data_IF_460879629120
#
_entry.id   IF_460879629120
#
_cell.length_a   1.000
_cell.length_b   1.000
_cell.length_c   1.000
_cell.angle_alpha   90.00
_cell.angle_beta   90.00
_cell.angle_gamma   90.00
#
_symmetry.space_group_name_H-M   'P 1'
#
loop_
_entity.id
_entity.type
_entity.pdbx_description
1 polymer ?
#
# COMPACT_ATOMS: atom_id res chain seq x y z
N UNK A 1 37.85 24.90 22.31
CA UNK A 1 37.71 24.06 21.20
C UNK A 1 36.38 24.17 20.89
N UNK A 2 35.91 25.09 19.66
CA UNK A 2 34.37 25.33 19.61
C UNK A 2 34.16 23.58 19.34
N UNK A 3 33.18 22.79 19.73
CA UNK A 3 32.37 21.83 19.50
C UNK A 3 31.80 21.97 17.78
N UNK A 4 31.96 21.47 16.82
CA UNK A 4 31.05 21.77 15.79
C UNK A 4 29.91 20.62 15.24
N UNK A 5 28.74 21.79 16.46
CA UNK A 5 27.71 20.98 16.47
C UNK A 5 27.11 19.99 14.80
N UNK A 6 27.21 18.88 15.24
CA UNK A 6 26.61 17.71 13.94
C UNK A 6 25.45 18.17 14.04
N UNK A 7 24.89 18.60 12.28
CA UNK A 7 23.46 18.41 12.09
C UNK A 7 22.83 17.40 12.43
N UNK A 8 22.41 16.81 13.10
CA UNK A 8 21.23 15.57 13.08
C UNK A 8 20.13 15.95 12.44
N UNK A 9 19.61 15.26 11.29
CA UNK A 9 18.05 15.32 10.09
C UNK A 9 17.69 14.04 10.74
N UNK A 10 16.75 14.36 11.18
CA UNK A 10 15.88 12.87 11.24
C UNK A 10 15.30 12.48 10.06
N UNK A 11 14.99 11.07 10.18
CA UNK A 11 14.11 10.32 9.24
C UNK A 11 13.47 11.26 7.82
N UNK A 12 12.56 11.75 8.89
CA UNK A 12 11.11 12.47 8.18
C UNK A 12 11.50 13.89 8.42
N UNK A 13 12.72 14.42 8.42
CA UNK A 13 12.88 15.57 7.61
C UNK A 13 14.02 15.20 6.30
N UNK A 14 14.51 13.77 6.15
CA UNK A 14 15.60 13.92 5.01
C UNK A 14 14.18 13.53 4.04
N UNK A 15 13.23 12.96 4.60
CA UNK A 15 12.01 12.20 3.69
C UNK A 15 11.13 13.68 2.93
N UNK A 16 11.09 14.18 3.88
CA UNK A 16 10.08 15.85 3.84
C UNK A 16 11.30 16.67 2.03
N UNK A 17 12.65 16.67 2.45
CA UNK A 17 13.14 16.91 1.77
C UNK A 17 13.19 16.28 0.15
N UNK A 18 14.02 15.11 -0.14
CA UNK A 18 14.11 14.05 -1.05
C UNK A 18 12.46 13.77 -2.05
N UNK A 19 11.43 14.10 -1.04
CA UNK A 19 10.09 12.95 -1.33
C UNK A 19 8.98 14.04 -1.34
N UNK A 20 9.41 14.59 -0.71
CA UNK A 20 8.07 16.29 -0.25
C UNK A 20 7.14 15.90 1.02
N UNK A 21 6.63 16.84 1.75
CA UNK A 21 5.83 16.49 2.77
C UNK A 21 4.97 15.67 2.86
N UNK A 22 4.70 15.03 4.29
CA UNK A 22 3.26 14.00 3.93
C UNK A 22 1.58 14.51 3.75
N UNK A 23 0.74 14.04 2.62
CA UNK A 23 -0.12 14.50 2.15
C UNK A 23 0.25 14.92 0.39
N UNK A 24 1.51 15.08 -0.09
CA UNK A 24 1.73 15.30 -1.32
C UNK A 24 1.39 13.84 -2.33
N UNK A 25 0.90 13.91 -3.35
CA UNK A 25 0.71 12.94 -4.22
C UNK A 25 2.05 12.25 -5.00
N UNK A 26 3.45 12.67 -4.58
CA UNK A 26 4.92 11.94 -4.87
C UNK A 26 5.05 10.98 -3.74
N UNK A 27 4.77 11.64 -2.21
CA UNK A 27 5.06 10.80 -1.20
C UNK A 27 4.17 10.14 -0.75
N UNK A 28 2.63 9.68 -1.15
CA UNK A 28 1.76 9.21 -0.97
C UNK A 28 2.04 8.15 -2.13
N UNK A 29 2.58 8.58 -3.39
CA UNK A 29 2.60 6.98 -4.32
C UNK A 29 4.22 6.36 -3.96
N UNK A 30 5.05 7.23 -3.13
CA UNK A 30 6.04 6.71 -2.91
C UNK A 30 6.19 5.05 -1.67
N UNK A 31 5.50 5.89 -0.67
CA UNK A 31 5.03 5.22 0.68
C UNK A 31 4.29 4.30 0.04
N UNK A 32 3.20 4.16 -0.66
CA UNK A 32 2.15 2.95 -0.76
C UNK A 32 3.10 1.82 -2.04
N UNK A 33 4.11 2.55 -2.73
CA UNK A 33 5.19 1.63 -3.70
C UNK A 33 5.58 0.70 -2.66
N UNK A 34 6.56 1.49 -1.60
CA UNK A 34 7.28 1.02 -0.96
C UNK A 34 6.72 -0.13 -0.21
N UNK A 35 5.38 -0.08 0.62
CA UNK A 35 4.00 -0.97 1.76
C UNK A 35 4.71 -2.04 0.60
N UNK A 36 4.45 -2.26 -0.46
CA UNK A 36 3.49 -2.64 -1.87
C UNK A 36 5.06 -3.78 -1.90
N UNK A 37 6.47 -2.90 -1.77
CA UNK A 37 7.68 -3.95 -1.94
C UNK A 37 7.49 -4.95 -0.46
N UNK A 38 7.84 -4.08 0.71
CA UNK A 38 7.99 -4.94 1.50
C UNK A 38 6.50 -6.06 1.71
N UNK A 39 5.68 -6.06 1.48
CA UNK A 39 4.52 -6.64 1.17
C UNK A 39 5.28 -8.17 0.70
N UNK A 40 5.75 -7.91 -0.94
CA UNK A 40 6.25 -9.33 -1.82
C UNK A 40 7.44 -9.67 -0.92
N UNK A 41 8.46 -9.33 -0.17
CA UNK A 41 9.53 -9.78 0.62
C UNK A 41 9.24 -10.42 1.84
N UNK A 42 7.92 -10.15 2.03
CA UNK A 42 7.03 -10.62 3.31
C UNK A 42 7.22 -12.22 2.71
N UNK A 43 6.19 -12.45 1.87
CA UNK A 43 5.88 -13.33 0.96
C UNK A 43 6.50 -14.29 0.43
N UNK A 44 7.63 -13.73 0.04
CA UNK A 44 9.19 -14.69 -0.71
C UNK A 44 9.64 -14.91 0.93
N UNK A 45 10.13 -14.49 1.76
CA UNK A 45 10.38 -14.71 3.20
C UNK A 45 9.37 -16.05 3.70
N UNK A 46 8.68 -15.97 3.85
CA UNK A 46 7.38 -17.21 4.43
C UNK A 46 7.67 -18.65 3.53
N UNK A 47 7.48 -18.01 2.53
CA UNK A 47 7.79 -19.07 1.94
C UNK A 47 9.21 -20.00 1.36
N UNK A 48 10.59 -19.16 1.58
CA UNK A 48 11.20 -19.97 1.99
C UNK A 48 11.30 -20.16 2.96
N UNK A 49 11.07 -19.65 4.30
CA UNK A 49 10.87 -20.63 5.56
C UNK A 49 10.32 -22.02 5.13
N UNK A 50 9.05 -22.20 4.74
CA UNK A 50 8.42 -23.21 4.17
C UNK A 50 8.74 -24.49 3.29
N UNK A 51 10.45 -23.62 3.16
CA UNK A 51 11.21 -24.73 2.32
C UNK A 51 10.24 -24.61 0.63
N UNK A 52 9.51 -23.39 -0.09
CA UNK A 52 8.78 -24.28 -1.58
C UNK A 52 9.36 -23.33 -2.51
N UNK A 53 9.35 -23.86 -3.68
CA UNK A 53 9.73 -23.26 -5.10
C UNK A 53 8.78 -22.27 -5.19
N UNK A 54 8.92 -21.06 -6.11
CA UNK A 54 7.70 -20.48 -6.85
C UNK A 54 6.85 -21.44 -7.36
N UNK A 55 7.14 -22.31 -8.05
CA UNK A 55 6.37 -23.18 -8.71
C UNK A 55 5.67 -24.05 -7.68
N UNK A 56 5.87 -24.90 -6.80
CA UNK A 56 5.26 -25.43 -5.71
C UNK A 56 4.23 -24.24 -4.68
N UNK A 57 4.88 -23.33 -4.78
CA UNK A 57 3.38 -22.70 -3.66
C UNK A 57 2.58 -22.07 -4.46
N UNK A 58 2.84 -21.84 -6.41
CA UNK A 58 1.77 -21.58 -7.29
C UNK A 58 0.77 -22.77 -7.67
N UNK A 59 1.35 -23.92 -7.55
CA UNK A 59 0.75 -25.09 -7.70
C UNK A 59 -0.49 -25.56 -6.85
N UNK A 60 0.00 -25.12 -5.55
CA UNK A 60 -0.60 -25.16 -4.06
C UNK A 60 -1.85 -24.08 -3.64
N UNK A 61 -1.20 -23.01 -4.54
CA UNK A 61 -2.84 -21.57 -4.83
C UNK A 61 -3.57 -21.92 -5.95
N UNK A 62 -3.23 -22.80 -7.24
CA UNK A 62 -4.02 -22.99 -8.28
C UNK A 62 -3.53 -21.90 -9.13
N UNK A 63 -2.12 -21.26 -9.42
CA UNK A 63 -1.82 -20.48 -10.18
C UNK A 63 -0.11 -20.45 -10.88
N UNK A 64 0.17 -19.89 -12.11
CA UNK A 64 0.99 -19.99 -12.20
C UNK A 64 2.53 -19.67 -11.70
N UNK A 65 3.84 -20.11 -11.80
CA UNK A 65 4.72 -19.41 -10.97
C UNK A 65 5.42 -18.14 -11.51
N UNK A 66 5.18 -17.24 -12.67
CA UNK A 66 4.98 -16.44 -13.19
C UNK A 66 4.03 -15.26 -12.49
N UNK A 67 2.99 -15.87 -12.13
CA UNK A 67 2.25 -14.86 -11.05
C UNK A 67 3.10 -14.90 -9.39
N UNK A 68 3.87 -16.22 -9.39
CA UNK A 68 4.34 -15.52 -7.46
C UNK A 68 5.24 -14.60 -8.18
N UNK A 69 6.18 -15.11 -8.97
CA UNK A 69 7.34 -14.38 -9.31
C UNK A 69 6.53 -12.65 -9.57
N UNK A 70 6.05 -12.65 -9.78
CA UNK A 70 5.79 -11.31 -9.66
C UNK A 70 5.19 -10.71 -8.58
N UNK A 71 4.21 -11.60 -7.73
CA UNK A 71 3.99 -10.58 -6.76
C UNK A 71 4.96 -10.94 -6.04
N UNK A 72 6.34 -11.56 -6.15
CA UNK A 72 7.14 -11.45 -4.69
C UNK A 72 8.42 -10.14 -5.65
N UNK A 73 8.28 -9.67 -6.41
CA UNK A 73 8.46 -8.29 -6.93
C UNK A 73 7.97 -7.46 -7.39
N UNK A 74 6.93 -7.12 -7.58
CA UNK A 74 6.04 -6.23 -7.94
C UNK A 74 4.81 -7.00 -7.51
N UNK A 75 4.13 -6.28 -6.22
CA UNK A 75 2.32 -6.52 -6.35
C UNK A 75 1.93 -5.67 -6.20
N UNK A 76 1.73 -4.40 -7.24
CA UNK A 76 0.95 -3.65 -7.35
C UNK A 76 -0.24 -3.57 -8.31
N UNK A 77 0.57 -5.12 -9.33
CA UNK A 77 -1.11 -5.45 -10.08
C UNK A 77 -1.50 -6.98 -9.97
N UNK A 78 -1.41 -7.52 -8.41
CA UNK A 78 -1.84 -8.12 -7.84
C UNK A 78 -2.90 -8.04 -7.04
N UNK A 79 -4.42 -9.06 -8.00
CA UNK A 79 -5.69 -9.11 -6.86
C UNK A 79 -5.09 -9.50 -5.43
N UNK A 80 -6.05 -8.48 -4.41
CA UNK A 80 -6.48 -8.91 -3.31
C UNK A 80 -6.57 -11.03 -2.82
N UNK A 81 -7.45 -11.32 -3.94
CA UNK A 81 -7.81 -12.66 -3.85
C UNK A 81 -6.69 -13.80 -4.25
N UNK A 82 -5.42 -13.13 -4.77
CA UNK A 82 -4.03 -14.18 -4.88
C UNK A 82 -3.72 -13.84 -4.01
N UNK A 83 -3.69 -12.50 -3.34
CA UNK A 83 -2.68 -12.01 -2.20
C UNK A 83 -3.55 -13.45 -0.51
N UNK A 84 -4.95 -13.29 -0.36
CA UNK A 84 -5.21 -14.54 0.49
C UNK A 84 -5.08 -15.56 0.55
N UNK A 85 -5.37 -16.55 -1.15
CA UNK A 85 -4.81 -17.47 -1.58
C UNK A 85 -3.36 -18.00 -0.91
N UNK A 86 -2.68 -16.89 -1.12
CA UNK A 86 -1.11 -17.32 -0.37
C UNK A 86 -1.28 -16.87 0.84
N UNK A 87 -2.10 -16.28 1.81
CA UNK A 87 -1.76 -16.19 3.15
C UNK A 87 -2.40 -17.62 4.05
N UNK A 88 -3.84 -18.37 2.61
CA UNK A 88 -4.05 -19.29 3.46
C UNK A 88 -3.55 -20.21 3.31
N UNK A 89 -2.84 -20.48 2.30
CA UNK A 89 -1.56 -21.69 1.58
C UNK A 89 -0.22 -21.85 2.66
N UNK A 90 0.23 -20.21 2.90
CA UNK A 90 0.87 -20.33 4.35
C UNK A 90 0.15 -20.03 5.69
N UNK A 91 -0.65 -20.54 5.98
CA UNK A 91 -1.36 -21.13 7.29
C UNK A 91 -1.28 -19.50 7.45
N UNK A 92 -0.94 -18.74 7.42
CA UNK A 92 -1.31 -16.93 7.81
C UNK A 92 -2.45 -16.84 8.29
N UNK A 93 -3.09 -15.92 9.63
CA UNK A 93 -4.28 -15.13 9.94
C UNK A 93 -3.60 -13.95 9.39
N UNK A 94 -5.00 -13.39 8.82
CA UNK A 94 -4.51 -11.97 8.16
C UNK A 94 -5.65 -11.55 8.55
N UNK A 95 -5.53 -10.37 9.06
CA UNK A 95 -6.61 -9.23 9.95
C UNK A 95 -6.93 -8.25 8.91
N UNK A 96 -7.85 -7.78 8.56
CA UNK A 96 -8.51 -6.23 7.76
C UNK A 96 -8.98 -4.97 9.05
N UNK A 97 -8.12 -4.19 8.68
CA UNK A 97 -8.87 -3.10 9.54
C UNK A 97 -8.75 -1.82 8.15
N UNK A 98 -10.38 -1.44 8.07
CA UNK A 98 -10.42 -0.68 7.32
C UNK A 98 -10.70 0.95 8.27
N UNK A 99 -10.08 1.71 7.74
CA UNK A 99 -10.15 2.80 8.51
C UNK A 99 -10.57 4.31 7.83
N UNK A 100 -12.34 4.89 7.75
CA UNK A 100 -12.66 5.39 7.12
C UNK A 100 -11.84 7.07 7.32
N UNK A 101 -11.27 7.76 6.07
CA UNK A 101 -11.10 9.25 6.48
C UNK A 101 -12.39 9.79 6.41
N UNK A 102 -12.98 10.39 7.15
CA UNK A 102 -14.04 11.61 7.62
C UNK A 102 -13.98 13.20 6.99
N UNK A 103 -12.33 13.23 7.25
CA UNK A 103 -12.33 14.26 6.68
C UNK A 103 -12.35 14.61 4.84
N UNK A 104 -12.39 13.74 4.39
CA UNK A 104 -12.78 13.23 2.65
C UNK A 104 -14.06 13.33 2.18
N UNK A 105 -15.05 12.24 3.15
CA UNK A 105 -16.11 12.20 3.26
C UNK A 105 -16.79 13.85 3.69
N UNK A 106 -16.52 14.70 4.31
CA UNK A 106 -17.61 15.93 4.62
C UNK A 106 -17.71 16.48 3.48
N UNK A 107 -16.21 16.63 3.42
CA UNK A 107 -16.06 17.39 1.96
C UNK A 107 -16.81 16.99 0.81
N UNK A 108 -16.69 15.47 0.26
CA UNK A 108 -18.26 15.04 -0.56
C UNK A 108 -19.00 15.87 -0.21
N UNK A 109 -19.25 15.12 0.85
CA UNK A 109 -20.84 15.78 1.26
C UNK A 109 -21.48 16.94 0.94
N UNK A 110 -20.26 18.12 0.97
CA UNK A 110 -20.81 19.13 1.42
C UNK A 110 -20.99 19.76 -0.33
N UNK A 111 -19.53 19.29 -0.94
CA UNK A 111 -19.72 19.27 -2.73
C UNK A 111 -21.06 19.01 -2.80
N UNK A 112 -21.53 17.41 -2.72
CA UNK A 112 -22.68 16.90 -3.64
C UNK A 112 -23.98 18.46 -3.02
N UNK A 113 -23.88 18.35 -1.68
CA UNK A 113 -24.93 18.95 -1.36
C UNK A 113 -25.43 20.45 -1.61
N UNK A 114 -23.94 21.61 -2.35
CA UNK A 114 -23.89 22.23 -3.40
C UNK A 114 -24.93 21.90 -4.69
N UNK A 115 -24.13 21.26 -4.97
CA UNK A 115 -24.72 20.35 -6.87
C UNK A 115 -26.02 20.39 -6.55
N UNK A 116 -26.40 19.85 -5.40
CA UNK A 116 -27.88 19.35 -5.89
C UNK A 116 -28.77 21.08 -5.31
N UNK A 117 -28.15 21.96 -4.62
CA UNK A 117 -29.09 22.98 -4.34
C UNK A 117 -29.11 23.58 -5.84
N UNK A 118 -27.70 24.08 -6.27
CA UNK A 118 -27.48 24.98 -7.50
C UNK A 118 -28.71 23.95 -8.99
N UNK A 119 -28.59 22.34 -8.90
CA UNK A 119 -29.30 22.22 -9.94
C UNK A 119 -30.90 22.46 -9.96
N UNK A 120 -31.21 22.31 -8.70
CA UNK A 120 -32.73 23.01 -8.34
C UNK A 120 -32.87 24.11 -8.29
N UNK A 121 -32.14 24.99 -8.38
CA UNK A 121 -32.11 26.90 -8.84
C UNK A 121 -32.52 27.08 -10.31
N UNK A 122 -31.73 26.07 -10.98
CA UNK A 122 -31.47 26.13 -12.74
C UNK A 122 -32.79 25.78 -13.26
N UNK A 123 -33.44 25.12 -12.67
CA UNK A 123 -34.74 24.42 -13.41
C UNK A 123 -36.30 24.88 -13.27
N UNK A 124 -36.22 26.57 -12.50
CA UNK A 124 -36.81 27.71 -12.60
C UNK A 124 -36.94 28.86 -13.79
#
# INVERSE_FOLDING_TARGET
METKKMKMMTLDQMKDKDIGKIGTAERDKYEFDLRMEVLGDMIKSVRKERKLTQEQLGELIGVQKSQISKLERNTKNVTIETILKVFRALKANVKFSVEMNEFEFKVAKALLATKYKNNRANSC
#
